data_IF_730879495837
#
_entry.id   IF_730879495837
#
_cell.length_a   1.000
_cell.length_b   1.000
_cell.length_c   1.000
_cell.angle_alpha   90.00
_cell.angle_beta   90.00
_cell.angle_gamma   90.00
#
_symmetry.space_group_name_H-M   'P 1'
#
loop_
_entity.id
_entity.type
_entity.pdbx_description
1 polymer ?
#
# COMPACT_ATOMS: atom_id res chain seq x y z
N UNK A 1 -23.32 -10.90 9.99
CA UNK A 1 -23.81 -11.65 8.79
C UNK A 1 -23.85 -12.94 9.41
N UNK A 2 -23.26 -13.82 9.09
CA UNK A 2 -24.09 -15.44 9.17
C UNK A 2 -24.48 -16.12 9.74
N UNK A 3 -25.56 -15.04 10.95
CA UNK A 3 -26.88 -15.93 11.63
C UNK A 3 -27.77 -14.91 11.30
N UNK A 4 -27.30 -13.55 10.86
CA UNK A 4 -28.52 -12.48 11.01
C UNK A 4 -28.24 -11.50 9.72
N UNK A 5 -27.47 -11.98 8.58
CA UNK A 5 -27.34 -11.01 7.58
C UNK A 5 -27.53 -9.09 8.36
N UNK A 6 -27.20 -8.82 9.15
CA UNK A 6 -26.30 -7.70 9.36
C UNK A 6 -24.61 -7.39 9.80
N UNK A 7 -24.24 -6.26 9.04
CA UNK A 7 -22.80 -5.68 9.80
C UNK A 7 -23.01 -4.44 9.70
N UNK A 8 -23.16 -4.01 10.87
CA UNK A 8 -23.12 -2.89 11.16
C UNK A 8 -21.46 -2.02 11.68
N UNK A 9 -21.00 -1.52 9.88
CA UNK A 9 -19.48 -1.05 10.19
C UNK A 9 -19.84 0.67 10.72
N UNK A 10 -20.94 1.02 11.28
CA UNK A 10 -20.30 2.50 11.75
C UNK A 10 -19.99 2.99 13.09
N UNK A 11 -19.67 1.83 14.24
CA UNK A 11 -18.99 2.09 15.34
C UNK A 11 -17.68 1.19 15.27
N UNK A 12 -17.27 0.83 14.43
CA UNK A 12 -15.88 -0.19 14.30
C UNK A 12 -15.06 0.49 13.67
N UNK A 13 -13.63 0.41 14.72
CA UNK A 13 -11.99 1.09 14.10
C UNK A 13 -11.78 0.85 12.97
N UNK A 14 -11.15 1.44 11.99
CA UNK A 14 -10.49 0.72 10.61
C UNK A 14 -10.06 -0.19 10.30
N UNK A 15 -8.96 -0.67 11.79
CA UNK A 15 -8.68 -1.83 11.81
C UNK A 15 -9.31 -3.14 11.83
N UNK A 16 -10.86 -2.85 12.37
CA UNK A 16 -11.87 -4.25 12.24
C UNK A 16 -12.43 -4.43 11.29
N UNK A 17 -12.66 -2.83 10.21
CA UNK A 17 -13.37 -2.91 9.24
C UNK A 17 -12.10 -3.80 8.13
N UNK A 18 -11.19 -3.59 8.00
CA UNK A 18 -10.00 -3.95 7.10
C UNK A 18 -9.97 -5.54 7.44
N UNK A 19 -9.80 -5.88 9.12
CA UNK A 19 -10.15 -7.35 9.05
C UNK A 19 -11.18 -8.22 8.85
N UNK A 20 -12.11 -7.67 8.78
CA UNK A 20 -13.34 -8.53 8.32
C UNK A 20 -13.27 -8.44 6.54
N UNK A 21 -12.85 -7.34 5.69
CA UNK A 21 -12.37 -7.46 4.96
C UNK A 21 -11.14 -7.92 3.95
N UNK A 22 -10.70 -8.58 4.94
CA UNK A 22 -9.39 -10.13 4.90
C UNK A 22 -10.23 -11.21 5.03
N UNK A 23 -11.33 -11.27 6.21
CA UNK A 23 -12.02 -12.64 6.47
C UNK A 23 -13.00 -12.49 5.58
N UNK A 24 -13.85 -11.86 4.66
CA UNK A 24 -14.66 -11.75 3.53
C UNK A 24 -14.15 -12.35 2.84
N UNK A 25 -12.58 -12.42 1.82
CA UNK A 25 -11.71 -12.89 0.93
C UNK A 25 -11.63 -14.33 0.97
N UNK A 26 -11.12 -14.64 2.64
CA UNK A 26 -10.44 -15.85 2.96
C UNK A 26 -12.03 -16.81 3.00
N UNK A 27 -13.19 -16.24 3.44
CA UNK A 27 -14.29 -17.20 3.38
C UNK A 27 -15.12 -17.25 2.46
N UNK A 28 -14.68 -16.32 0.64
CA UNK A 28 -15.00 -16.50 -0.40
C UNK A 28 -16.53 -15.91 -0.10
N UNK A 29 -16.88 -15.11 0.96
CA UNK A 29 -18.21 -14.13 1.21
C UNK A 29 -17.98 -12.64 -0.02
N UNK A 30 -18.70 -13.37 -1.27
CA UNK A 30 -18.52 -12.20 -2.48
C UNK A 30 -19.14 -11.07 -2.01
N UNK A 31 -20.71 -11.06 -1.52
CA UNK A 31 -21.65 -10.51 -1.56
C UNK A 31 -21.16 -9.47 -0.71
N UNK A 32 -20.62 -9.89 0.70
CA UNK A 32 -19.78 -9.25 1.82
C UNK A 32 -18.83 -8.27 1.34
N UNK A 33 -18.29 -8.65 0.80
CA UNK A 33 -16.66 -8.48 0.01
C UNK A 33 -17.02 -7.45 -1.01
N UNK A 34 -18.16 -7.61 -1.49
CA UNK A 34 -18.54 -6.43 -2.43
C UNK A 34 -18.84 -4.84 -1.39
N UNK A 35 -19.95 -5.18 -0.64
CA UNK A 35 -20.55 -3.96 0.37
C UNK A 35 -19.10 -3.80 1.28
N UNK A 36 -18.24 -4.61 1.58
CA UNK A 36 -17.38 -3.77 2.65
C UNK A 36 -16.51 -2.84 1.65
N UNK A 37 -16.11 -3.53 0.87
CA UNK A 37 -15.48 -2.75 -0.20
C UNK A 37 -16.11 -1.70 -1.24
N UNK A 38 -17.40 -1.36 -1.02
CA UNK A 38 -18.22 -0.17 -1.14
C UNK A 38 -18.08 1.41 0.17
N UNK A 39 -18.53 0.52 1.05
CA UNK A 39 -18.26 0.94 2.53
C UNK A 39 -16.77 2.21 2.94
N UNK A 40 -15.62 0.90 2.55
CA UNK A 40 -14.61 1.51 2.71
C UNK A 40 -13.85 2.66 1.22
N UNK A 41 -14.41 2.55 0.08
CA UNK A 41 -14.78 3.70 -0.60
C UNK A 41 -15.06 4.51 -0.39
N UNK A 42 -16.43 4.80 0.30
CA UNK A 42 -17.26 5.51 0.76
C UNK A 42 -16.81 6.94 1.53
N UNK A 43 -16.00 6.17 2.75
CA UNK A 43 -15.06 6.34 3.50
C UNK A 43 -13.98 6.20 3.75
N UNK A 44 -13.68 6.64 2.23
CA UNK A 44 -12.01 6.62 1.55
C UNK A 44 -10.99 7.47 2.63
N UNK A 45 -11.34 9.01 3.11
CA UNK A 45 -10.59 9.79 3.48
C UNK A 45 -11.06 9.86 5.46
N UNK A 46 -11.08 8.51 5.79
CA UNK A 46 -11.17 8.40 7.29
C UNK A 46 -10.71 6.96 7.34
N UNK A 47 -10.47 6.45 6.23
CA UNK A 47 -9.91 4.77 6.07
C UNK A 47 -8.89 4.51 5.37
N UNK A 48 -7.92 6.09 4.10
CA UNK A 48 -7.13 5.56 3.59
C UNK A 48 -6.19 6.79 3.92
N UNK A 49 -5.83 7.82 4.57
CA UNK A 49 -5.65 8.55 5.04
C UNK A 49 -4.19 8.19 6.10
N UNK A 50 -4.26 7.45 7.00
CA UNK A 50 -3.04 6.81 7.40
C UNK A 50 -2.42 5.83 7.24
N UNK A 51 -3.09 4.64 6.87
CA UNK A 51 -3.22 3.06 6.59
C UNK A 51 -2.79 2.99 4.45
N UNK A 52 -2.98 3.69 3.91
CA UNK A 52 -2.81 3.60 2.80
C UNK A 52 -1.96 2.49 2.13
N UNK A 53 -0.30 3.01 2.22
CA UNK A 53 0.55 2.32 1.81
C UNK A 53 0.33 0.36 2.50
N UNK A 54 -0.14 0.32 3.93
CA UNK A 54 -0.12 -0.97 4.53
C UNK A 54 -1.52 -1.67 3.55
N UNK A 55 -2.21 -0.45 3.18
CA UNK A 55 -3.86 -1.33 2.89
C UNK A 55 -3.17 -2.09 1.25
N UNK A 56 -2.59 -1.01 0.59
CA UNK A 56 -2.28 -1.27 -0.56
C UNK A 56 -1.36 -2.95 -0.62
N UNK A 57 -0.45 -2.94 -0.05
CA UNK A 57 0.48 -4.07 0.26
C UNK A 57 -0.32 -5.04 0.47
N UNK A 58 -1.09 -5.14 0.98
CA UNK A 58 -1.74 -6.30 1.53
C UNK A 58 -2.99 -6.70 0.42
N UNK A 59 -3.72 -5.65 -0.11
CA UNK A 59 -4.69 -6.37 -1.07
C UNK A 59 -3.86 -6.04 -2.27
N UNK A 60 -2.78 -5.55 -2.94
CA UNK A 60 -1.54 -6.14 -4.04
C UNK A 60 -1.78 -7.18 -4.83
N UNK A 61 -1.99 -8.39 -4.25
CA UNK A 61 -1.91 -9.70 -4.92
C UNK A 61 -2.86 -10.20 -4.72
N UNK A 62 -4.30 -9.84 -4.17
CA UNK A 62 -5.48 -10.13 -4.05
C UNK A 62 -6.43 -9.49 -5.31
N UNK A 63 -7.02 -10.65 -6.35
CA UNK A 63 -7.47 -10.14 -7.69
C UNK A 63 -9.16 -9.36 -7.11
N UNK A 64 -9.86 -10.01 -5.97
CA UNK A 64 -10.79 -10.17 -5.63
C UNK A 64 -11.27 -8.62 -4.82
N UNK A 65 -9.88 -7.38 -4.32
CA UNK A 65 -9.83 -5.98 -4.37
C UNK A 65 -9.87 -4.98 -5.14
N UNK A 66 -9.84 -5.78 -6.93
CA UNK A 66 -9.54 -5.21 -7.56
C UNK A 66 -10.37 -2.93 -8.03
N UNK A 67 -11.33 -3.50 -7.15
CA UNK A 67 -12.28 -1.89 -6.94
C UNK A 67 -11.15 -0.91 -6.18
N UNK A 68 -11.27 -1.54 -4.63
CA UNK A 68 -10.44 -0.53 -3.87
C UNK A 68 -8.76 -0.25 -4.15
N UNK A 69 -7.95 -1.69 -5.12
CA UNK A 69 -6.82 -1.35 -5.08
C UNK A 69 -6.94 -0.12 -6.29
N UNK A 70 -7.81 -0.03 -7.52
CA UNK A 70 -7.66 1.16 -8.51
C UNK A 70 -7.74 2.55 -7.80
N UNK A 71 -8.89 2.35 -7.10
CA UNK A 71 -8.65 3.80 -5.98
C UNK A 71 -7.46 4.01 -4.84
N UNK A 72 -6.99 3.26 -4.71
CA UNK A 72 -5.72 3.56 -3.77
C UNK A 72 -4.70 3.59 -5.07
N UNK A 73 -4.69 3.30 -5.89
CA UNK A 73 -3.55 3.72 -6.85
C UNK A 73 -3.90 5.33 -7.60
N UNK A 74 -5.48 5.65 -7.77
CA UNK A 74 -5.45 6.47 -8.60
C UNK A 74 -5.53 7.78 -6.85
N UNK A 75 -5.47 7.43 -5.97
CA UNK A 75 -5.13 8.32 -4.60
C UNK A 75 -3.55 8.64 -4.78
N UNK A 76 -2.44 7.52 -5.05
CA UNK A 76 -1.18 7.72 -4.92
C UNK A 76 -1.16 8.73 -6.24
N UNK A 77 -1.22 8.50 -6.83
CA UNK A 77 -1.26 8.69 -8.65
C UNK A 77 -1.49 10.76 -8.49
N UNK A 78 -2.32 10.84 -7.94
CA UNK A 78 -2.90 12.01 -7.70
C UNK A 78 -1.65 12.95 -6.49
N UNK A 79 -1.45 12.13 -5.49
CA UNK A 79 -0.08 12.44 -4.53
C UNK A 79 0.84 11.61 -4.16
N UNK A 80 1.86 11.76 -4.98
CA UNK A 80 2.25 10.21 -5.12
C UNK A 80 3.75 10.43 -3.74
N UNK A 81 3.28 11.53 -3.04
CA UNK A 81 3.81 12.00 -1.78
C UNK A 81 3.39 11.17 -0.67
N UNK A 82 2.33 10.26 -0.70
CA UNK A 82 1.65 9.52 0.52
C UNK A 82 2.67 8.35 0.25
N UNK A 83 3.17 7.83 -1.17
CA UNK A 83 4.12 6.72 -0.92
C UNK A 83 5.48 6.81 -0.65
N UNK A 84 5.98 7.77 -1.44
CA UNK A 84 7.20 8.53 -1.09
C UNK A 84 7.81 8.65 -0.04
N UNK A 85 6.76 9.66 0.93
CA UNK A 85 7.27 9.93 2.23
C UNK A 85 6.99 9.11 3.61
N UNK A 86 6.31 7.75 3.32
CA UNK A 86 5.74 7.08 3.78
C UNK A 86 7.13 6.21 4.73
N UNK A 87 7.08 6.33 6.08
CA UNK A 87 8.40 5.75 7.46
C UNK A 87 8.57 4.41 6.41
N UNK A 88 7.75 3.04 6.54
CA UNK A 88 7.49 2.06 5.74
C UNK A 88 7.59 1.94 4.43
N UNK A 89 8.13 2.96 3.74
CA UNK A 89 8.71 2.91 2.56
C UNK A 89 9.77 1.88 1.80
N UNK A 90 10.72 1.59 2.62
CA UNK A 90 11.47 0.85 2.68
C UNK A 90 10.78 -0.96 2.90
N UNK A 91 9.99 -1.10 3.29
CA UNK A 91 8.76 -2.01 3.44
C UNK A 91 8.11 -2.51 2.35
N UNK A 92 7.84 -1.71 1.20
CA UNK A 92 7.22 -1.63 -0.27
C UNK A 92 7.54 -2.87 -0.91
N UNK A 93 7.06 -3.82 -1.75
CA UNK A 93 7.45 -5.09 -2.33
C UNK A 93 7.53 -4.45 -3.23
N UNK A 94 8.76 -5.10 -4.18
CA UNK A 94 9.13 -4.42 -5.53
C UNK A 94 8.33 -4.40 -6.55
N UNK A 95 7.29 -5.20 -6.80
CA UNK A 95 6.38 -5.31 -7.49
C UNK A 95 5.45 -4.11 -7.48
N UNK A 96 4.87 -3.28 -6.21
CA UNK A 96 4.85 -2.41 -6.36
C UNK A 96 5.13 -1.25 -6.63
N UNK A 97 6.28 -1.23 -6.27
CA UNK A 97 7.34 0.50 -6.52
C UNK A 97 7.68 0.20 -8.53
N UNK A 98 7.70 -0.81 -9.12
CA UNK A 98 7.73 -0.95 -10.72
C UNK A 98 6.86 -0.67 -10.64
N UNK A 99 5.75 -0.96 -10.60
CA UNK A 99 4.51 -0.28 -10.88
C UNK A 99 4.41 1.22 -11.29
N UNK A 100 4.57 1.67 -10.12
CA UNK A 100 4.41 3.24 -9.81
C UNK A 100 5.60 4.00 -10.54
N UNK A 101 6.58 3.33 -10.76
CA UNK A 101 7.63 3.42 -11.72
C UNK A 101 8.09 3.25 -12.91
N UNK A 102 7.18 2.60 -13.52
CA UNK A 102 6.89 2.69 -15.25
C UNK A 102 5.64 3.71 -15.62
N UNK A 103 5.29 4.59 -14.68
CA UNK A 103 4.61 5.38 -14.66
C UNK A 103 5.35 6.80 -14.92
N UNK A 104 5.39 7.53 -15.70
CA UNK A 104 5.46 8.97 -16.56
C UNK A 104 4.49 10.10 -15.57
N UNK A 105 3.84 9.77 -15.46
CA UNK A 105 2.16 10.78 -14.51
C UNK A 105 2.66 10.89 -13.03
N UNK A 106 4.01 10.53 -12.27
CA UNK A 106 3.66 10.86 -10.90
C UNK A 106 4.00 12.13 -11.27
N UNK A 107 3.84 12.99 -9.96
CA UNK A 107 3.72 14.33 -10.32
C UNK A 107 4.82 14.85 -8.90
N UNK A 108 6.21 14.41 -9.05
CA UNK A 108 7.11 14.23 -8.36
C UNK A 108 8.29 14.66 -8.67
N UNK A 109 9.14 14.98 -8.23
CA UNK A 109 11.06 15.60 -8.62
C UNK A 109 11.42 13.76 -8.76
N UNK A 110 11.96 14.18 -9.97
CA UNK A 110 12.39 12.61 -9.85
C UNK A 110 14.00 12.22 -9.17
N UNK A 111 14.40 13.72 -8.90
CA UNK A 111 15.48 13.54 -7.94
C UNK A 111 15.14 13.10 -6.67
N UNK A 112 13.91 13.03 -6.24
CA UNK A 112 13.40 12.67 -4.63
C UNK A 112 13.03 11.41 -4.81
N UNK A 113 12.47 10.77 -6.10
CA UNK A 113 11.84 9.13 -6.50
C UNK A 113 13.55 8.86 -6.42
N UNK A 114 14.46 9.01 -7.12
CA UNK A 114 15.75 8.54 -7.18
C UNK A 114 16.56 8.21 -5.82
N UNK A 115 16.49 9.25 -4.59
CA UNK A 115 17.01 9.27 -3.86
C UNK A 115 15.72 8.17 -2.85
N UNK A 116 14.75 7.76 -2.69
CA UNK A 116 13.56 7.23 -2.04
C UNK A 116 14.36 5.80 -2.69
N UNK A 117 14.65 5.85 -3.97
CA UNK A 117 14.87 4.18 -4.39
C UNK A 117 16.06 3.81 -4.06
N UNK A 118 16.96 4.25 -3.54
CA UNK A 118 18.35 4.31 -3.13
C UNK A 118 18.35 3.32 -1.69
N UNK A 119 17.33 4.47 -0.84
CA UNK A 119 17.38 4.16 0.38
C UNK A 119 16.82 2.65 0.28
N UNK A 120 15.36 2.23 -0.46
CA UNK A 120 14.73 1.52 -0.29
C UNK A 120 15.28 -0.13 -0.54
N UNK A 121 16.93 0.25 -1.59
CA UNK A 121 17.76 -1.00 -2.49
C UNK A 121 18.20 -1.11 -1.13
N UNK A 122 19.22 0.08 -0.49
CA UNK A 122 20.24 0.12 0.49
C UNK A 122 19.37 -0.91 1.50
N UNK A 123 17.95 -0.64 1.98
CA UNK A 123 17.44 -1.00 2.97
C UNK A 123 17.02 -3.11 2.72
N UNK A 124 17.33 -3.48 2.00
CA UNK A 124 16.98 -4.69 1.33
C UNK A 124 18.32 -5.64 1.14
N UNK A 125 19.24 -4.87 1.35
CA UNK A 125 20.32 -5.57 1.26
C UNK A 125 21.38 -5.25 2.69
N UNK A 126 21.03 -6.28 3.50
CA UNK A 126 21.88 -6.71 4.99
C UNK A 126 23.29 -6.19 4.79
N UNK A 127 24.07 -6.76 3.74
CA UNK A 127 25.45 -6.28 3.41
C UNK A 127 25.76 -4.84 3.51
N UNK A 128 24.99 -4.06 3.10
CA UNK A 128 24.77 -2.77 2.62
C UNK A 128 24.66 -2.00 3.81
N UNK A 129 23.59 -2.53 4.59
CA UNK A 129 23.20 -1.16 6.04
C UNK A 129 24.55 -1.52 7.06
N UNK A 130 24.93 -2.91 6.30
CA UNK A 130 26.18 -3.06 8.06
C UNK A 130 27.26 -1.87 7.57
N UNK A 131 27.10 -1.07 6.36
CA UNK A 131 28.34 -0.01 6.22
C UNK A 131 27.42 1.21 6.06
N UNK A 132 27.45 2.03 7.56
CA UNK A 132 26.64 3.24 7.68
C UNK A 132 26.99 4.68 6.66
N UNK A 133 28.58 4.09 5.94
CA UNK A 133 28.72 4.93 4.99
C UNK A 133 29.02 4.87 3.37
N UNK A 134 28.08 5.22 2.78
CA UNK A 134 28.03 5.76 1.62
C UNK A 134 29.16 5.79 0.71
N UNK A 135 30.00 6.49 1.31
CA UNK A 135 31.54 6.79 1.06
C UNK A 135 32.46 5.89 0.83
N UNK A 136 32.11 4.53 1.61
CA UNK A 136 32.98 3.37 1.57
C UNK A 136 32.92 2.39 0.68
N UNK A 137 32.06 2.87 -0.14
CA UNK A 137 31.05 1.61 -1.30
C UNK A 137 32.08 1.90 -2.04
N UNK A 138 32.04 0.30 -3.05
CA UNK A 138 33.23 0.33 -4.21
C UNK A 138 32.16 0.01 -5.62
N UNK A 139 33.33 0.17 -6.57
CA UNK A 139 32.38 -0.25 -7.71
C UNK A 139 31.55 -1.37 -7.86
N UNK A 140 31.72 -2.52 -7.20
CA UNK A 140 30.85 -3.96 -7.29
C UNK A 140 29.47 -3.74 -6.56
N UNK A 141 29.54 -2.48 -5.55
CA UNK A 141 28.52 -2.23 -4.58
C UNK A 141 27.89 -1.75 -5.38
N UNK A 142 27.35 -0.97 -6.81
CA UNK A 142 26.78 -0.28 -6.99
C UNK A 142 26.19 -1.27 -9.06
#
# INVERSE_FOLDING_TARGET
YLYGNVVDFASENASVVFDVLMATDELELLELLDDVQQYIIEKKDEFLSDNLVKILGKIWLHEAFSPLRDICIDIICKQPSILFDCDEFCEISESILMYFLQRDDLDLPEEFIWRRLLEWGIAQNDELTSTSDISSWTKDDF
#
